data_IF_728393382458
#
_entry.id   IF_728393382458
#
_cell.length_a   1.000
_cell.length_b   1.000
_cell.length_c   1.000
_cell.angle_alpha   90.00
_cell.angle_beta   90.00
_cell.angle_gamma   90.00
#
_symmetry.space_group_name_H-M   'P 1'
#
loop_
_entity.id
_entity.type
_entity.pdbx_description
1 polymer ?
#
# COMPACT_ATOMS: atom_id res chain seq x y z
N UNK A 1 -108.59 10.51 20.96
CA UNK A 1 -108.50 11.15 20.12
C UNK A 1 -107.34 11.71 20.15
N UNK A 2 -106.05 10.50 19.50
CA UNK A 2 -105.83 10.96 17.84
C UNK A 2 -105.31 12.08 17.62
N UNK A 3 -103.74 12.03 17.23
CA UNK A 3 -102.83 13.66 16.43
C UNK A 3 -102.21 14.16 17.29
N UNK A 4 -100.77 14.21 17.18
CA UNK A 4 -99.86 14.24 16.02
C UNK A 4 -99.13 15.27 15.96
N UNK A 5 -97.80 15.70 15.54
CA UNK A 5 -96.93 16.63 14.98
C UNK A 5 -95.81 17.08 15.52
N UNK A 6 -94.70 17.07 15.21
CA UNK A 6 -93.36 17.67 15.03
C UNK A 6 -92.81 18.64 15.58
N UNK A 7 -91.35 18.56 16.10
CA UNK A 7 -90.11 19.41 15.08
C UNK A 7 -89.96 20.58 16.35
N UNK A 8 -88.52 20.12 16.85
CA UNK A 8 -87.40 21.06 17.46
C UNK A 8 -86.11 20.15 17.51
N UNK A 9 -85.13 20.15 16.30
CA UNK A 9 -84.20 21.30 16.25
C UNK A 9 -82.45 20.53 17.04
N UNK A 10 -81.62 21.01 16.63
CA UNK A 10 -80.33 20.98 16.76
C UNK A 10 -79.66 19.01 17.29
N UNK A 11 -78.45 19.19 16.83
CA UNK A 11 -77.14 19.55 16.73
C UNK A 11 -76.33 18.73 14.94
N UNK A 12 -75.33 19.93 14.37
CA UNK A 12 -74.69 19.50 13.74
C UNK A 12 -73.51 18.23 14.05
N UNK A 13 -73.53 16.86 13.63
CA UNK A 13 -72.47 16.28 13.39
C UNK A 13 -71.08 16.68 11.97
N UNK A 14 -70.36 17.28 12.32
CA UNK A 14 -69.22 16.60 11.25
C UNK A 14 -68.39 16.12 11.78
N UNK A 15 -68.03 15.33 10.87
CA UNK A 15 -66.78 14.67 10.40
C UNK A 15 -66.76 13.16 9.50
N UNK A 16 -66.33 13.49 8.70
CA UNK A 16 -65.69 12.12 7.78
C UNK A 16 -64.49 12.40 6.73
N UNK A 17 -63.54 13.41 7.57
CA UNK A 17 -62.41 13.63 6.43
C UNK A 17 -61.69 11.89 6.93
N UNK A 18 -61.69 11.06 5.57
CA UNK A 18 -60.89 9.80 5.55
C UNK A 18 -59.39 10.57 5.45
N UNK A 19 -58.32 10.27 6.13
CA UNK A 19 -57.16 10.45 6.68
C UNK A 19 -56.40 9.31 5.83
N UNK A 20 -55.47 9.01 5.04
CA UNK A 20 -53.96 8.51 4.74
C UNK A 20 -53.40 7.82 6.12
N UNK A 21 -53.94 6.82 6.35
CA UNK A 21 -52.82 5.73 7.49
C UNK A 21 -51.99 5.37 6.92
N UNK A 22 -51.15 6.15 5.65
CA UNK A 22 -50.29 4.97 5.00
C UNK A 22 -48.69 5.10 5.51
N UNK A 23 -48.56 6.21 5.53
CA UNK A 23 -47.11 7.24 5.83
C UNK A 23 -45.96 6.73 6.96
N UNK A 24 -46.65 5.82 7.95
CA UNK A 24 -45.73 6.01 9.57
C UNK A 24 -45.03 5.02 9.38
N UNK A 25 -45.05 3.30 8.52
CA UNK A 25 -44.50 2.81 8.43
C UNK A 25 -43.24 2.01 7.08
N UNK A 26 -42.53 3.31 7.30
CA UNK A 26 -41.43 3.79 6.04
C UNK A 26 -40.07 3.99 6.78
N UNK A 27 -39.92 3.98 8.45
CA UNK A 27 -38.97 4.56 9.19
C UNK A 27 -38.24 3.40 9.89
N UNK A 28 -38.96 2.29 9.79
CA UNK A 28 -38.49 0.75 10.48
C UNK A 28 -37.60 0.49 9.43
N UNK A 29 -36.21 0.56 9.43
CA UNK A 29 -35.27 -0.04 8.57
C UNK A 29 -33.92 0.77 8.76
N UNK A 30 -33.79 1.54 9.39
CA UNK A 30 -32.46 2.52 9.19
C UNK A 30 -31.33 2.02 10.55
N UNK A 31 -30.33 0.90 9.92
CA UNK A 31 -29.67 0.39 11.01
C UNK A 31 -28.97 1.69 11.48
N UNK A 32 -29.19 1.85 12.91
CA UNK A 32 -28.96 2.68 13.54
C UNK A 32 -27.24 2.91 13.76
N UNK A 33 -26.24 3.17 12.87
CA UNK A 33 -24.91 3.32 12.77
C UNK A 33 -24.66 3.77 14.12
N UNK A 34 -23.59 2.98 15.02
CA UNK A 34 -23.01 3.46 16.75
C UNK A 34 -22.72 4.97 16.19
N UNK A 35 -21.82 4.87 15.77
CA UNK A 35 -21.26 6.35 15.02
C UNK A 35 -22.24 7.05 15.25
N UNK A 36 -23.50 7.47 14.56
CA UNK A 36 -24.33 8.57 14.66
C UNK A 36 -25.20 8.42 16.24
N UNK A 37 -25.09 7.69 16.91
CA UNK A 37 -25.68 7.80 18.15
C UNK A 37 -24.82 8.13 18.82
N UNK A 38 -23.58 7.94 18.96
CA UNK A 38 -22.30 8.59 19.37
C UNK A 38 -22.59 9.92 19.24
N UNK A 39 -21.90 10.44 18.13
CA UNK A 39 -22.50 11.40 17.55
C UNK A 39 -23.18 12.66 18.03
N UNK A 40 -24.34 12.61 18.16
CA UNK A 40 -25.51 12.91 18.89
C UNK A 40 -25.80 13.15 20.31
N UNK A 41 -24.70 12.09 21.23
CA UNK A 41 -25.01 12.75 22.73
C UNK A 41 -23.40 13.51 22.85
N UNK A 42 -22.78 13.43 21.95
CA UNK A 42 -21.56 14.73 22.37
C UNK A 42 -21.64 16.08 22.19
N UNK A 43 -21.31 16.95 22.67
CA UNK A 43 -20.91 18.44 22.75
C UNK A 43 -20.05 18.43 21.49
N UNK A 44 -20.54 19.90 20.91
CA UNK A 44 -20.19 20.30 19.60
C UNK A 44 -18.83 20.40 19.94
N UNK A 45 -17.99 20.99 21.34
CA UNK A 45 -16.73 21.06 21.72
C UNK A 45 -15.69 19.78 21.85
N UNK A 46 -16.64 18.89 22.01
CA UNK A 46 -15.80 17.39 22.31
C UNK A 46 -16.30 16.75 20.91
N UNK A 47 -16.90 16.87 19.62
CA UNK A 47 -17.37 16.40 18.11
C UNK A 47 -15.75 15.36 18.16
N UNK A 48 -15.47 14.16 17.35
CA UNK A 48 -14.85 13.47 17.40
C UNK A 48 -14.42 14.13 15.58
N UNK A 49 -12.97 14.52 15.33
CA UNK A 49 -12.50 14.85 13.94
C UNK A 49 -12.68 13.40 13.18
N UNK A 50 -12.98 12.60 13.20
CA UNK A 50 -12.58 11.73 12.84
C UNK A 50 -13.90 10.26 13.00
N UNK A 51 -14.66 9.93 12.13
CA UNK A 51 -15.46 8.98 12.88
C UNK A 51 -15.45 7.61 11.82
N UNK A 52 -15.17 6.79 11.77
CA UNK A 52 -15.09 5.54 10.83
C UNK A 52 -15.84 4.00 11.44
N UNK A 53 -17.24 4.10 10.89
CA UNK A 53 -17.55 3.37 11.61
C UNK A 53 -17.78 2.25 10.20
N UNK A 54 -17.56 0.76 10.66
CA UNK A 54 -17.49 -0.69 10.21
C UNK A 54 -18.40 -1.66 10.51
N UNK A 55 -19.36 -1.64 10.24
CA UNK A 55 -20.73 -1.98 10.55
C UNK A 55 -20.42 -3.49 10.37
N UNK A 56 -19.73 -4.09 9.22
CA UNK A 56 -19.44 -5.67 8.61
C UNK A 56 -18.31 -5.72 8.50
N UNK A 57 -17.04 -6.23 10.08
CA UNK A 57 -16.17 -6.51 9.30
C UNK A 57 -16.22 -7.99 9.31
N UNK A 58 -15.45 -8.62 8.27
CA UNK A 58 -15.83 -9.99 8.39
C UNK A 58 -13.97 -10.29 7.74
N UNK A 59 -14.04 -11.26 8.49
CA UNK A 59 -12.07 -11.46 8.87
C UNK A 59 -12.15 -13.00 8.37
N UNK A 60 -11.45 -13.60 7.65
CA UNK A 60 -11.53 -15.00 6.91
C UNK A 60 -11.01 -15.92 7.44
N UNK A 61 -9.89 -15.80 8.43
CA UNK A 61 -9.34 -16.25 9.47
C UNK A 61 -8.51 -15.61 10.82
N UNK A 62 -8.09 -16.17 11.81
CA UNK A 62 -7.58 -15.43 12.58
C UNK A 62 -6.57 -16.48 13.23
N UNK A 63 -5.38 -16.82 13.41
CA UNK A 63 -5.12 -17.86 13.61
C UNK A 63 -3.89 -16.83 14.96
N UNK A 64 -4.06 -18.01 16.09
CA UNK A 64 -3.53 -17.48 17.12
C UNK A 64 -2.52 -18.68 17.83
N UNK A 65 -1.30 -18.53 18.29
CA UNK A 65 -0.18 -19.39 18.10
C UNK A 65 0.20 -18.60 19.97
N UNK A 66 -0.17 -19.48 20.85
CA UNK A 66 0.65 -19.64 22.23
C UNK A 66 1.21 -19.93 22.67
N UNK A 67 2.19 -19.81 23.20
CA UNK A 67 3.26 -20.94 23.75
C UNK A 67 2.74 -20.69 25.79
N UNK A 68 3.31 -21.75 25.98
CA UNK A 68 2.86 -22.16 27.69
C UNK A 68 1.96 -21.37 28.29
N UNK A 69 0.55 -21.80 27.48
CA UNK A 69 -0.44 -21.32 27.93
C UNK A 69 -0.73 -22.55 29.37
N UNK A 70 -1.38 -21.51 30.45
CA UNK A 70 -1.73 -22.08 31.38
C UNK A 70 -2.94 -21.63 32.18
N UNK A 71 -4.07 -22.65 32.39
CA UNK A 71 -5.40 -22.33 32.74
C UNK A 71 -5.62 -23.39 34.06
N UNK A 72 -6.54 -22.54 34.41
CA UNK A 72 -7.03 -22.45 35.66
C UNK A 72 -8.59 -22.79 35.65
N UNK A 73 -9.36 -24.26 35.84
CA UNK A 73 -10.67 -24.15 35.67
C UNK A 73 -11.02 -24.70 36.82
N UNK A 74 -11.91 -24.12 37.22
CA UNK A 74 -12.84 -24.50 38.99
C UNK A 74 -14.57 -24.28 38.48
N UNK A 75 -14.67 -25.38 38.82
CA UNK A 75 -15.90 -25.88 38.73
C UNK A 75 -16.59 -26.32 40.08
N UNK A 76 -18.00 -25.50 40.25
CA UNK A 76 -18.00 -25.36 41.68
C UNK A 76 -20.19 -25.50 41.85
N UNK A 77 -20.27 -26.67 41.85
CA UNK A 77 -21.69 -27.04 41.43
C UNK A 77 -22.91 -27.52 43.14
N UNK A 78 -23.64 -26.44 43.37
CA UNK A 78 -24.09 -27.20 44.34
C UNK A 78 -25.83 -27.08 44.06
N UNK A 79 -26.42 -28.44 44.18
CA UNK A 79 -27.78 -28.63 44.07
C UNK A 79 -28.54 -28.83 45.71
N UNK A 80 -28.74 -27.74 46.02
CA UNK A 80 -29.71 -27.66 47.19
C UNK A 80 -28.68 -28.02 48.55
N UNK A 81 -29.40 -29.26 49.39
CA UNK A 81 -29.21 -29.97 50.01
C UNK A 81 -28.25 -31.40 49.62
N UNK A 82 -28.49 -31.72 48.63
CA UNK A 82 -28.38 -33.06 47.69
C UNK A 82 -26.65 -33.42 47.38
N UNK A 83 -26.23 -32.50 46.84
CA UNK A 83 -24.74 -32.52 46.07
C UNK A 83 -24.57 -30.74 46.35
N UNK A 84 -22.64 -31.11 46.71
CA UNK A 84 -21.88 -29.99 46.33
C UNK A 84 -20.77 -30.84 45.76
N UNK A 85 -20.43 -30.14 44.83
CA UNK A 85 -19.13 -30.75 43.66
C UNK A 85 -18.65 -29.24 43.75
N UNK A 86 -17.10 -29.35 44.33
CA UNK A 86 -15.97 -28.61 44.63
C UNK A 86 -15.29 -29.50 43.51
N UNK A 87 -14.89 -28.92 41.75
CA UNK A 87 -13.40 -29.37 41.03
C UNK A 87 -12.21 -28.62 40.56
N UNK A 88 -11.15 -28.32 40.79
CA UNK A 88 -10.28 -27.62 40.30
C UNK A 88 -9.42 -28.68 39.60
N UNK A 89 -9.21 -28.21 38.18
CA UNK A 89 -7.96 -28.30 37.40
C UNK A 89 -7.00 -27.71 36.82
N UNK A 90 -5.80 -27.71 37.10
CA UNK A 90 -4.57 -26.66 36.55
C UNK A 90 -3.93 -27.27 35.03
N UNK A 91 -4.33 -26.41 34.23
CA UNK A 91 -3.63 -27.35 32.69
C UNK A 91 -3.03 -26.47 32.47
N UNK A 92 -1.48 -27.06 32.15
CA UNK A 92 -0.79 -26.45 31.63
C UNK A 92 -0.16 -26.89 29.94
N UNK A 93 -0.18 -25.88 29.06
CA UNK A 93 -0.02 -26.27 27.73
C UNK A 93 1.08 -25.59 27.17
N UNK A 94 2.31 -26.12 26.75
CA UNK A 94 3.29 -26.01 25.58
C UNK A 94 3.19 -25.00 24.63
N UNK A 95 2.41 -25.35 23.56
CA UNK A 95 1.87 -25.00 22.66
C UNK A 95 0.42 -24.96 22.12
N UNK A 96 -0.12 -23.77 22.09
CA UNK A 96 -1.63 -24.12 21.45
C UNK A 96 -1.67 -22.79 20.38
N UNK A 97 -2.14 -23.96 19.32
CA UNK A 97 -2.24 -23.13 17.77
C UNK A 97 -4.09 -23.00 17.58
N UNK A 98 -4.68 -22.15 17.74
CA UNK A 98 -6.09 -21.64 17.67
C UNK A 98 -6.46 -20.83 15.66
N UNK A 99 -7.00 -21.95 14.90
CA UNK A 99 -7.90 -21.62 13.73
C UNK A 99 -8.84 -20.83 13.81
N UNK A 100 -9.38 -19.61 13.50
CA UNK A 100 -10.79 -19.23 14.01
C UNK A 100 -11.25 -18.95 12.68
N UNK A 101 -11.85 -19.55 11.80
CA UNK A 101 -12.35 -19.01 10.81
C UNK A 101 -13.83 -18.77 10.49
N UNK A 102 -13.79 -17.23 9.59
CA UNK A 102 -14.78 -16.83 9.27
C UNK A 102 -15.72 -16.10 10.39
N UNK A 103 -14.46 -15.34 10.77
CA UNK A 103 -15.08 -13.90 11.64
C UNK A 103 -15.94 -12.39 11.13
N UNK A 104 -17.18 -12.55 11.77
CA UNK A 104 -17.87 -11.33 11.94
C UNK A 104 -17.59 -10.65 13.07
N UNK A 105 -16.96 -8.98 12.63
CA UNK A 105 -16.73 -8.28 13.96
C UNK A 105 -17.86 -6.88 13.09
N UNK A 106 -17.88 -6.00 14.42
CA UNK A 106 -18.19 -4.53 13.93
C UNK A 106 -17.10 -3.92 14.65
N UNK A 107 -16.99 -3.07 14.08
CA UNK A 107 -15.31 -2.04 14.61
C UNK A 107 -15.48 -0.61 14.10
N UNK A 108 -15.77 0.42 15.12
CA UNK A 108 -15.72 1.63 14.92
C UNK A 108 -14.73 2.18 15.76
N UNK A 109 -14.22 3.28 14.88
CA UNK A 109 -12.72 4.14 15.40
C UNK A 109 -13.32 5.70 15.67
N UNK A 110 -13.36 6.16 16.89
CA UNK A 110 -13.54 7.64 17.03
C UNK A 110 -12.27 8.41 17.37
N UNK A 111 -11.58 9.04 16.70
CA UNK A 111 -10.49 10.29 16.67
C UNK A 111 -10.71 11.62 17.33
N UNK A 112 -10.09 12.26 18.01
CA UNK A 112 -9.70 13.46 18.27
C UNK A 112 -8.80 13.60 18.38
N UNK A 113 -8.47 14.81 17.11
CA UNK A 113 -7.29 15.47 16.60
C UNK A 113 -6.60 16.92 17.47
N UNK A 114 -7.44 17.25 18.73
CA UNK A 114 -7.01 18.28 19.13
C UNK A 114 -5.56 19.01 19.39
N UNK A 115 -4.95 18.14 19.32
CA UNK A 115 -3.43 17.63 19.22
C UNK A 115 -2.46 17.71 17.76
N UNK A 116 -3.37 17.57 16.51
CA UNK A 116 -2.16 17.78 15.46
C UNK A 116 -1.81 19.14 15.12
N UNK A 117 -2.39 20.07 15.20
CA UNK A 117 -1.82 21.55 15.36
C UNK A 117 -0.81 21.72 16.17
N UNK A 118 -0.60 21.25 17.28
CA UNK A 118 0.51 21.05 18.29
C UNK A 118 1.38 20.13 17.60
N UNK A 119 1.19 18.93 16.98
CA UNK A 119 2.16 18.51 16.37
C UNK A 119 2.78 19.07 15.14
N UNK A 120 2.03 19.79 14.34
CA UNK A 120 2.10 20.72 13.24
C UNK A 120 3.25 21.84 13.78
N UNK A 121 2.55 22.52 14.67
CA UNK A 121 3.39 23.42 14.96
C UNK A 121 5.19 23.03 16.22
N UNK A 122 4.95 21.85 16.84
CA UNK A 122 5.99 21.90 16.77
C UNK A 122 7.29 21.42 15.70
N UNK A 123 6.56 20.35 14.94
CA UNK A 123 7.24 19.81 13.94
C UNK A 123 7.85 21.40 13.10
N UNK A 124 7.02 22.01 12.86
CA UNK A 124 7.73 23.40 12.41
C UNK A 124 8.60 23.99 13.35
N UNK A 125 8.13 24.36 14.35
CA UNK A 125 9.34 24.70 15.63
C UNK A 125 10.36 23.71 15.52
N UNK A 126 10.56 22.42 15.35
CA UNK A 126 11.97 21.66 15.17
C UNK A 126 12.84 21.69 13.91
N UNK A 127 12.11 21.91 13.08
CA UNK A 127 12.73 22.29 11.60
C UNK A 127 13.28 23.97 11.70
N UNK A 128 12.79 24.69 12.36
CA UNK A 128 13.40 26.24 12.19
C UNK A 128 14.41 25.87 13.39
N UNK A 129 14.51 25.28 14.24
CA UNK A 129 15.39 25.07 15.28
C UNK A 129 16.63 24.37 15.09
N UNK A 130 16.42 23.54 13.68
CA UNK A 130 17.30 22.60 12.92
C UNK A 130 17.47 22.50 11.74
N UNK A 131 18.15 24.23 11.10
CA UNK A 131 17.74 23.84 9.63
C UNK A 131 18.95 22.68 9.19
N UNK A 132 19.77 22.30 9.95
CA UNK A 132 20.87 21.31 9.67
C UNK A 132 19.66 20.15 8.70
N UNK A 133 18.60 20.00 8.89
CA UNK A 133 18.29 18.59 8.85
C UNK A 133 17.47 19.12 6.95
N UNK A 134 17.11 19.98 6.69
CA UNK A 134 16.88 20.71 5.71
C UNK A 134 18.37 20.39 4.33
N UNK A 135 19.60 21.31 4.94
CA UNK A 135 20.88 21.13 4.44
C UNK A 135 21.09 19.61 3.55
N UNK A 136 20.95 18.87 5.06
CA UNK A 136 21.22 17.15 4.47
C UNK A 136 20.54 16.66 3.31
N UNK A 137 18.81 17.27 2.87
CA UNK A 137 17.64 16.80 1.90
C UNK A 137 18.54 17.70 0.85
N UNK A 138 18.29 18.81 0.97
CA UNK A 138 19.49 19.61 -0.51
C UNK A 138 20.68 18.70 -0.93
N UNK A 139 21.35 18.35 0.14
CA UNK A 139 22.85 17.74 -0.32
C UNK A 139 22.32 16.30 -0.70
N UNK A 140 21.25 15.83 -0.26
CA UNK A 140 20.97 14.45 -1.07
C UNK A 140 20.37 14.33 -2.15
N UNK A 141 19.59 15.94 -3.06
CA UNK A 141 19.31 15.96 -3.83
C UNK A 141 20.21 16.35 -5.04
N UNK A 142 21.16 16.86 -4.47
CA UNK A 142 22.41 17.79 -5.29
C UNK A 142 23.36 16.63 -5.75
N UNK A 143 23.43 15.72 -4.72
CA UNK A 143 24.02 13.90 -5.22
C UNK A 143 23.38 13.09 -6.31
N UNK A 144 21.68 13.67 -6.29
CA UNK A 144 21.05 12.72 -6.89
C UNK A 144 20.84 13.15 -8.30
N UNK A 145 21.37 14.68 -8.31
CA UNK A 145 21.32 15.16 -9.84
C UNK A 145 22.84 15.35 -10.26
N UNK A 146 23.79 15.10 -9.70
CA UNK A 146 24.82 15.07 -10.28
C UNK A 146 25.05 13.92 -10.06
N UNK A 147 24.97 12.87 -9.36
CA UNK A 147 24.83 11.25 -9.92
C UNK A 147 24.42 11.27 -11.37
N UNK A 148 23.71 11.40 -11.76
CA UNK A 148 23.07 11.89 -13.40
C UNK A 148 23.37 11.38 -14.44
N UNK A 149 24.23 13.06 -13.70
CA UNK A 149 25.57 13.91 -15.10
C UNK A 149 26.70 12.70 -15.01
N UNK A 150 27.56 12.15 -13.69
CA UNK A 150 28.53 11.75 -13.69
C UNK A 150 27.78 9.82 -14.26
N UNK A 151 27.04 9.37 -13.95
CA UNK A 151 27.36 8.15 -14.67
C UNK A 151 27.38 8.10 -15.94
N UNK A 152 26.61 9.56 -16.89
CA UNK A 152 26.81 9.37 -18.50
C UNK A 152 28.48 9.45 -18.92
N UNK A 153 29.12 10.23 -18.01
CA UNK A 153 30.49 10.52 -18.50
C UNK A 153 31.17 9.40 -18.28
N UNK A 154 31.10 8.36 -16.89
CA UNK A 154 32.22 7.62 -16.62
C UNK A 154 31.73 6.00 -16.96
N UNK A 155 30.20 5.68 -17.58
CA UNK A 155 30.04 4.92 -18.76
C UNK A 155 30.70 5.02 -20.09
N UNK A 156 30.40 6.22 -20.29
CA UNK A 156 31.23 6.52 -21.92
C UNK A 156 32.75 6.65 -21.42
N UNK A 157 33.39 6.53 -20.70
CA UNK A 157 34.89 6.48 -20.54
C UNK A 157 35.33 5.19 -19.91
N UNK A 158 34.73 4.61 -19.71
CA UNK A 158 34.61 2.85 -18.85
C UNK A 158 34.56 2.12 -20.02
N UNK A 159 33.58 2.38 -21.38
CA UNK A 159 33.12 2.00 -22.44
C UNK A 159 34.58 1.89 -23.37
N UNK A 160 35.00 3.29 -23.70
CA UNK A 160 36.03 4.00 -24.54
C UNK A 160 37.13 3.02 -24.00
N UNK A 161 37.48 2.76 -22.87
CA UNK A 161 38.85 1.76 -22.15
C UNK A 161 38.76 0.42 -22.75
N UNK A 162 37.54 -0.19 -22.65
CA UNK A 162 37.17 -1.55 -23.01
C UNK A 162 37.31 -1.64 -24.39
N UNK A 163 36.77 -0.55 -25.35
CA UNK A 163 36.82 -1.04 -26.92
C UNK A 163 38.73 -0.79 -27.30
N UNK A 164 39.15 -0.23 -26.56
CA UNK A 164 41.04 -0.14 -26.97
C UNK A 164 41.63 -0.90 -26.51
N UNK A 165 41.12 -1.99 -25.56
CA UNK A 165 41.50 -3.60 -24.99
C UNK A 165 41.18 -5.09 -25.84
N UNK A 166 39.08 -4.74 -26.49
CA UNK A 166 39.32 -5.61 -27.73
C UNK A 166 40.09 -5.71 -28.81
N UNK A 167 40.00 -4.13 -29.20
CA UNK A 167 40.28 -4.41 -30.82
C UNK A 167 42.08 -4.51 -30.79
N UNK A 168 42.79 -5.47 -29.51
CA UNK A 168 44.11 -5.57 -29.77
C UNK A 168 44.89 -6.52 -30.93
N UNK A 169 45.85 -6.17 -31.18
CA UNK A 169 46.33 -7.42 -32.51
C UNK A 169 46.50 -8.74 -31.38
N UNK A 170 46.10 -9.92 -32.40
CA UNK A 170 45.92 -10.94 -31.44
C UNK A 170 45.08 -11.52 -30.89
N UNK A 171 43.98 -10.77 -30.24
CA UNK A 171 43.13 -11.16 -29.70
C UNK A 171 41.69 -11.70 -30.79
N UNK A 172 41.40 -12.24 -29.93
CA UNK A 172 39.95 -12.80 -30.84
C UNK A 172 38.89 -11.74 -30.64
N UNK A 173 38.14 -10.76 -32.16
CA UNK A 173 37.05 -9.95 -32.27
C UNK A 173 35.83 -10.47 -31.74
N UNK A 174 35.07 -9.95 -30.38
CA UNK A 174 33.97 -10.34 -29.74
C UNK A 174 32.68 -8.74 -29.87
N UNK A 175 32.59 -8.41 -30.93
CA UNK A 175 31.56 -7.89 -31.72
C UNK A 175 30.31 -7.28 -30.57
N UNK A 176 30.01 -8.82 -30.51
CA UNK A 176 28.61 -8.87 -29.12
C UNK A 176 28.97 -8.48 -28.10
N UNK A 177 30.02 -8.38 -27.22
CA UNK A 177 30.33 -8.01 -26.30
C UNK A 177 31.35 -6.65 -25.83
N UNK A 178 31.86 -6.02 -26.90
CA UNK A 178 32.59 -4.92 -26.74
C UNK A 178 31.62 -3.28 -27.16
N UNK A 179 30.33 -3.20 -27.20
CA UNK A 179 29.73 -2.63 -27.43
C UNK A 179 29.79 -2.09 -28.92
N UNK A 180 30.46 -2.66 -29.97
CA UNK A 180 31.15 -2.04 -31.23
C UNK A 180 29.81 -2.48 -32.03
N UNK A 181 29.42 -1.72 -33.24
CA UNK A 181 28.42 -1.79 -34.51
C UNK A 181 29.55 -2.45 -35.52
N UNK A 182 28.72 -3.30 -36.34
CA UNK A 182 28.91 -3.41 -37.72
C UNK A 182 28.76 -2.53 -38.84
N UNK A 183 29.90 -1.34 -39.47
CA UNK A 183 29.71 -0.77 -40.12
C UNK A 183 29.44 -1.10 -41.68
N UNK A 184 30.46 -1.80 -41.94
CA UNK A 184 30.59 -2.50 -43.23
C UNK A 184 31.90 -3.80 -43.13
N UNK A 185 31.37 -5.06 -43.97
CA UNK A 185 32.35 -6.13 -44.01
C UNK A 185 32.60 -6.75 -45.30
N UNK A 186 34.02 -6.58 -45.20
CA UNK A 186 34.30 -7.40 -46.74
C UNK A 186 35.96 -8.09 -46.50
N UNK A 187 35.84 -9.40 -47.10
CA UNK A 187 36.24 -10.09 -47.54
C UNK A 187 37.43 -9.98 -48.67
N UNK A 188 38.68 -9.65 -48.23
CA UNK A 188 40.26 -9.42 -48.63
C UNK A 188 40.75 -10.71 -49.68
N UNK A 189 41.24 -10.14 -51.17
CA UNK A 189 41.98 -11.16 -51.61
C UNK A 189 42.70 -12.49 -50.98
N UNK A 190 43.09 -12.19 -49.90
CA UNK A 190 44.14 -13.16 -49.02
C UNK A 190 42.83 -13.91 -48.36
N UNK A 191 41.78 -13.58 -48.04
CA UNK A 191 40.80 -14.80 -47.13
C UNK A 191 40.57 -13.73 -45.79
N UNK A 192 41.18 -12.80 -45.82
CA UNK A 192 40.95 -11.89 -44.33
C UNK A 192 39.56 -10.94 -44.40
N UNK A 193 39.66 -11.25 -43.40
CA UNK A 193 37.71 -10.45 -43.07
C UNK A 193 38.28 -8.72 -42.42
N UNK A 194 38.06 -7.90 -43.36
CA UNK A 194 37.92 -6.19 -42.80
C UNK A 194 36.62 -6.18 -42.64
N UNK A 195 36.86 -5.14 -41.41
CA UNK A 195 35.40 -4.86 -40.81
C UNK A 195 35.90 -3.36 -40.60
N UNK A 196 34.66 -2.54 -40.69
CA UNK A 196 35.09 -1.35 -40.32
C UNK A 196 33.98 -1.14 -38.95
N UNK A 197 33.99 -0.82 -37.61
CA UNK A 197 33.06 -0.97 -36.35
C UNK A 197 32.91 0.69 -35.69
N UNK A 198 31.44 0.83 -35.60
CA UNK A 198 31.96 2.32 -34.98
C UNK A 198 31.22 1.91 -33.36
N UNK A 199 32.09 2.30 -32.51
CA UNK A 199 31.53 2.71 -31.10
C UNK A 199 31.04 3.76 -30.64
N UNK A 200 30.53 3.59 -29.69
CA UNK A 200 29.54 4.38 -29.12
C UNK A 200 30.34 5.63 -28.79
N UNK A 201 31.58 6.15 -28.99
CA UNK A 201 32.00 7.42 -28.96
C UNK A 201 31.72 8.21 -30.16
N UNK A 202 31.43 7.27 -31.12
CA UNK A 202 31.22 7.29 -32.61
C UNK A 202 32.31 7.79 -33.34
N UNK A 203 33.49 7.02 -32.97
CA UNK A 203 34.53 6.92 -33.60
C UNK A 203 34.48 5.53 -34.76
N UNK A 204 35.37 5.62 -35.43
CA UNK A 204 35.17 4.37 -36.36
C UNK A 204 36.57 3.75 -36.17
N UNK A 205 36.61 2.21 -36.04
CA UNK A 205 38.04 1.22 -36.70
C UNK A 205 37.88 0.39 -37.33
N UNK A 206 38.77 0.05 -37.77
CA UNK A 206 39.11 -0.70 -39.36
C UNK A 206 40.11 -1.92 -38.71
N UNK A 207 38.78 -3.06 -39.04
CA UNK A 207 39.65 -4.34 -38.12
C UNK A 207 39.77 -5.41 -38.93
N UNK A 208 41.40 -5.64 -39.38
CA UNK A 208 41.36 -7.07 -39.91
C UNK A 208 41.81 -8.50 -38.97
N UNK A 209 40.98 -9.22 -39.80
CA UNK A 209 41.02 -10.71 -38.90
C UNK A 209 41.21 -11.70 -40.10
N UNK A 210 41.60 -11.92 -39.47
CA UNK A 210 41.79 -13.91 -39.95
C UNK A 210 40.69 -15.01 -39.96
N UNK A 211 40.74 -15.86 -40.87
CA UNK A 211 39.36 -16.86 -40.51
C UNK A 211 39.36 -17.36 -39.60
N UNK A 212 39.66 -17.02 -38.21
CA UNK A 212 39.27 -17.58 -36.95
C UNK A 212 38.90 -16.97 -36.12
N UNK A 213 38.27 -15.10 -36.56
CA UNK A 213 38.16 -14.03 -36.43
C UNK A 213 39.40 -13.52 -35.07
N UNK A 214 40.55 -13.63 -35.02
CA UNK A 214 41.78 -13.41 -34.67
C UNK A 214 42.04 -11.86 -35.65
N UNK A 215 42.14 -10.71 -34.49
CA UNK A 215 42.52 -9.41 -35.23
C UNK A 215 44.28 -9.36 -35.44
N UNK A 216 44.14 -9.02 -36.51
CA UNK A 216 45.77 -9.04 -37.38
C UNK A 216 46.51 -7.58 -36.82
N UNK A 217 44.96 -6.87 -37.63
CA UNK A 217 45.77 -5.69 -37.22
C UNK A 217 44.63 -4.46 -37.11
N UNK A 218 44.61 -3.46 -35.91
CA UNK A 218 43.46 -2.45 -36.23
C UNK A 218 43.65 -0.98 -36.05
N UNK A 219 43.28 -0.48 -36.50
CA UNK A 219 43.29 1.35 -36.95
C UNK A 219 42.28 2.07 -36.48
N UNK A 220 42.41 2.88 -36.59
CA UNK A 220 41.28 3.92 -36.03
C UNK A 220 40.91 5.10 -37.36
N UNK A 221 40.55 4.62 -38.10
CA UNK A 221 40.16 5.87 -39.41
C UNK A 221 39.43 6.70 -38.48
N UNK A 222 39.60 7.66 -38.65
CA UNK A 222 39.40 9.49 -38.25
C UNK A 222 38.03 9.64 -39.23
N UNK A 223 37.24 10.18 -38.97
CA UNK A 223 36.40 10.76 -40.07
C UNK A 223 36.54 12.31 -40.02
#
# INVERSE_FOLDING_TARGET
>A
MRHALLATSTFAALALLAAPAQAQQRQQGQASSPAVSYLSQVPADQQPDVVLDIPNLSVESITLDVQGLEAHVSLNAQLADLLKLSAGADVRLDSVKLDIKGVQAQAALIVRLDNVRAIIERTLQTLDNNPQIISQLTGTLDNAVNVTGNVANNAVNTVGDLTSNVLRSGAVLDIARSGLTTVSETVNAAGQTVRRLRGSDGAVYEVVTDTANRILRSTRVQS
#
